data_IF_888844040161
#
_entry.id   IF_888844040161
#
_cell.length_a   1.000
_cell.length_b   1.000
_cell.length_c   1.000
_cell.angle_alpha   90.00
_cell.angle_beta   90.00
_cell.angle_gamma   90.00
#
_symmetry.space_group_name_H-M   'P 1'
#
loop_
_entity.id
_entity.type
_entity.pdbx_description
1 polymer ?
#
# COMPACT_ATOMS: atom_id res chain seq x y z
N UNK A 1 5.46 1.65 -6.51
CA UNK A 1 4.85 2.44 -7.17
C UNK A 1 5.20 3.91 -6.83
N UNK A 2 5.25 3.71 -5.57
CA UNK A 2 5.95 5.57 -4.36
C UNK A 2 8.00 5.39 -5.01
N UNK A 3 8.40 4.67 -5.78
CA UNK A 3 9.72 4.81 -5.55
C UNK A 3 10.02 5.91 -6.24
N UNK A 4 9.85 6.51 -7.52
CA UNK A 4 9.68 7.35 -8.02
C UNK A 4 9.73 8.97 -7.54
N UNK A 5 8.79 8.80 -6.99
CA UNK A 5 8.42 9.93 -5.83
C UNK A 5 9.71 10.05 -4.81
N UNK A 6 10.12 9.01 -3.65
CA UNK A 6 10.59 8.32 -3.28
C UNK A 6 11.92 9.33 -3.75
N UNK A 7 12.60 9.46 -4.69
CA UNK A 7 13.86 9.83 -5.41
C UNK A 7 13.94 11.13 -5.40
N UNK A 8 12.64 12.06 -5.53
CA UNK A 8 12.86 13.41 -5.28
C UNK A 8 13.06 14.07 -3.71
N UNK A 9 12.82 12.85 -2.82
CA UNK A 9 13.49 13.78 -1.23
C UNK A 9 14.57 12.74 -0.95
N UNK A 10 15.61 12.58 -1.82
CA UNK A 10 17.08 12.09 -1.52
C UNK A 10 17.70 13.23 -1.90
N UNK A 11 18.46 13.40 -0.30
CA UNK A 11 19.48 14.80 -0.33
C UNK A 11 20.41 14.99 -1.54
N UNK A 12 20.89 16.10 -1.96
CA UNK A 12 21.91 16.25 -3.23
C UNK A 12 20.75 16.02 -4.64
N UNK A 13 19.54 15.07 -5.08
CA UNK A 13 18.82 15.01 -5.92
C UNK A 13 17.79 16.43 -6.59
N UNK A 14 18.96 16.66 -7.91
CA UNK A 14 17.89 17.81 -8.52
C UNK A 14 16.27 17.32 -8.28
N UNK A 15 15.67 18.53 -8.02
CA UNK A 15 14.07 18.10 -7.99
C UNK A 15 13.85 17.86 -9.70
N UNK A 16 13.49 16.43 -10.37
CA UNK A 16 12.94 16.77 -12.15
C UNK A 16 11.75 16.02 -12.14
N UNK A 17 10.16 16.50 -12.22
CA UNK A 17 9.11 16.06 -12.04
C UNK A 17 9.14 15.23 -13.69
N UNK A 18 9.31 14.50 -13.98
CA UNK A 18 8.97 13.61 -15.20
C UNK A 18 7.74 12.48 -15.09
N UNK A 19 7.50 12.00 -16.33
CA UNK A 19 6.52 11.08 -16.25
C UNK A 19 6.28 10.11 -15.66
N UNK A 20 7.85 9.92 -14.93
CA UNK A 20 7.45 8.15 -13.83
C UNK A 20 6.85 8.98 -12.87
N UNK A 21 7.42 9.83 -12.24
CA UNK A 21 6.98 11.10 -11.38
C UNK A 21 5.22 11.42 -11.07
N UNK A 22 5.05 11.28 -12.42
CA UNK A 22 3.45 11.89 -12.81
C UNK A 22 2.63 10.32 -12.42
N UNK A 23 3.45 9.12 -13.29
CA UNK A 23 2.58 7.94 -13.37
C UNK A 23 2.59 7.39 -11.71
N UNK A 24 3.10 7.84 -11.30
CA UNK A 24 3.22 7.34 -10.03
C UNK A 24 2.71 8.38 -9.07
N UNK A 25 2.67 9.47 -9.34
CA UNK A 25 1.26 10.23 -8.56
C UNK A 25 -0.13 9.94 -8.68
N UNK A 26 -0.12 9.62 -9.89
CA UNK A 26 -1.58 9.81 -10.46
C UNK A 26 -2.24 8.23 -10.28
N UNK A 27 -1.18 7.58 -10.21
CA UNK A 27 -1.78 5.70 -9.35
C UNK A 27 -1.87 6.15 -8.08
N UNK A 28 -0.81 6.47 -7.54
CA UNK A 28 -1.80 6.54 -5.78
C UNK A 28 -2.75 7.17 -5.67
N UNK A 29 -3.47 8.64 -6.56
CA UNK A 29 -4.42 9.23 -6.25
C UNK A 29 -5.42 8.24 -6.36
N UNK A 30 -5.32 7.43 -7.48
CA UNK A 30 -6.57 6.56 -8.08
C UNK A 30 -6.57 5.60 -6.61
N UNK A 31 -5.64 4.78 -6.65
CA UNK A 31 -5.54 4.11 -5.49
C UNK A 31 -6.11 4.59 -3.91
N UNK A 32 -5.70 5.49 -3.74
CA UNK A 32 -6.35 6.37 -2.33
C UNK A 32 -8.17 6.66 -2.71
N UNK A 33 -8.46 6.86 -4.00
CA UNK A 33 -9.70 6.78 -3.80
C UNK A 33 -10.72 5.77 -4.09
N UNK A 34 -9.69 4.48 -4.69
CA UNK A 34 -10.50 3.01 -4.29
C UNK A 34 -10.18 2.19 -3.70
N UNK A 35 -9.40 2.72 -2.62
CA UNK A 35 -9.21 1.57 -1.59
C UNK A 35 -10.69 0.68 -1.29
N UNK A 36 -9.56 -0.89 -1.04
CA UNK A 36 -11.25 -1.46 -0.40
C UNK A 36 -12.09 -1.77 0.47
N UNK A 37 -13.01 -1.82 1.26
CA UNK A 37 -13.57 -1.71 2.54
C UNK A 37 -13.24 -2.12 3.64
N UNK A 38 -12.65 -1.77 4.48
CA UNK A 38 -11.59 -1.81 5.51
C UNK A 38 -12.53 -2.28 6.20
N UNK A 39 -12.53 -3.36 7.49
CA UNK A 39 -13.04 -3.85 8.19
C UNK A 39 -12.41 -3.11 10.06
N UNK A 40 -13.72 -3.26 10.83
CA UNK A 40 -13.15 -3.03 12.01
C UNK A 40 -12.22 -4.16 12.36
N UNK A 41 -11.39 -4.22 13.41
CA UNK A 41 -10.52 -5.07 14.39
C UNK A 41 -12.31 -5.94 15.30
N UNK A 42 -12.24 -7.35 14.53
CA UNK A 42 -12.66 -8.06 15.54
C UNK A 42 -12.08 -8.89 16.44
N UNK A 43 -11.98 -8.39 18.01
CA UNK A 43 -10.83 -9.44 18.89
C UNK A 43 -11.17 -10.65 19.20
N UNK A 44 -12.47 -11.40 19.03
CA UNK A 44 -13.21 -12.56 19.05
C UNK A 44 -12.72 -13.35 17.98
N UNK A 45 -11.73 -12.81 16.90
CA UNK A 45 -11.07 -13.23 15.04
C UNK A 45 -9.62 -13.48 15.64
N UNK A 46 -9.09 -14.23 14.69
CA UNK A 46 -7.66 -14.14 14.98
C UNK A 46 -7.39 -13.29 14.09
N UNK A 47 -6.08 -12.74 13.90
CA UNK A 47 -5.23 -11.86 12.98
C UNK A 47 -4.67 -12.54 12.15
N UNK A 48 -4.80 -12.45 10.63
CA UNK A 48 -3.70 -12.49 9.66
C UNK A 48 -2.89 -11.54 9.14
N UNK A 49 -1.81 -11.67 9.08
CA UNK A 49 -0.78 -10.81 8.11
C UNK A 49 0.09 -11.27 7.09
N UNK A 50 -0.38 -10.53 5.90
CA UNK A 50 -0.02 -10.72 4.93
C UNK A 50 1.05 -10.02 4.40
N UNK A 51 2.19 -10.19 4.48
CA UNK A 51 3.67 -9.79 3.28
C UNK A 51 4.34 -10.19 2.18
N UNK A 52 4.44 -9.09 1.40
CA UNK A 52 5.35 -9.24 0.18
C UNK A 52 6.17 -8.26 0.31
N UNK A 53 7.45 -8.61 -0.18
CA UNK A 53 9.17 -8.30 -0.46
C UNK A 53 9.51 -7.98 -1.55
N UNK A 54 9.91 -7.29 -2.18
CA UNK A 54 11.11 -7.16 -2.96
C UNK A 54 12.07 -6.53 -3.10
N UNK A 55 13.27 -6.21 -4.18
CA UNK A 55 14.62 -5.44 -3.51
C UNK A 55 14.32 -4.31 -3.50
N UNK A 56 13.21 -3.85 -3.87
CA UNK A 56 12.66 -2.23 -4.09
C UNK A 56 11.38 -2.08 -2.54
N UNK A 57 10.67 -2.89 -2.45
CA UNK A 57 10.10 -2.15 -1.23
C UNK A 57 9.84 -3.36 -0.59
N UNK A 58 8.61 -3.22 0.48
CA UNK A 58 8.00 -4.50 1.45
C UNK A 58 6.58 -3.74 1.74
N UNK A 59 5.53 -4.64 1.39
CA UNK A 59 4.39 -4.18 1.48
C UNK A 59 3.65 -5.38 2.71
N UNK A 60 2.86 -5.11 3.61
CA UNK A 60 1.70 -5.98 4.24
C UNK A 60 0.66 -4.94 4.09
N UNK A 61 -0.17 -6.68 4.57
CA UNK A 61 -1.93 -6.29 5.09
C UNK A 61 -2.04 -6.92 6.12
N UNK A 62 -2.68 -6.03 6.58
CA UNK A 62 -3.29 -6.95 8.37
C UNK A 62 -5.15 -7.27 7.96
N UNK A 63 -5.36 -8.46 7.82
CA UNK A 63 -6.50 -8.81 7.74
C UNK A 63 -6.94 -9.51 8.77
N UNK A 64 -8.58 -10.11 8.89
CA UNK A 64 -9.08 -11.40 9.25
C UNK A 64 -10.33 -12.17 8.71
N UNK A 65 -10.24 -13.32 9.18
CA UNK A 65 -11.18 -14.43 8.12
C UNK A 65 -12.76 -13.75 8.16
N UNK A 66 -12.78 -13.14 6.81
CA UNK A 66 -14.08 -13.21 6.03
C UNK A 66 -15.23 -14.20 6.02
N UNK A 67 -16.05 -13.80 5.02
CA UNK A 67 -16.61 -15.00 4.83
C UNK A 67 -16.63 -16.46 3.82
N UNK A 68 -16.31 -17.68 4.05
CA UNK A 68 -15.46 -18.37 3.14
C UNK A 68 -14.26 -18.55 3.81
N UNK A 69 -13.43 -18.67 2.54
CA UNK A 69 -12.04 -18.50 2.44
C UNK A 69 -10.99 -17.19 2.15
N UNK A 70 -11.94 -15.86 2.10
CA UNK A 70 -11.69 -14.72 1.99
C UNK A 70 -11.31 -13.71 3.21
N UNK A 71 -9.77 -13.30 3.14
CA UNK A 71 -10.13 -12.30 4.51
C UNK A 71 -10.14 -11.16 4.24
N UNK A 72 -10.73 -10.39 5.16
CA UNK A 72 -11.47 -8.89 5.08
C UNK A 72 -9.80 -8.22 5.60
N UNK A 73 -9.83 -7.44 4.84
CA UNK A 73 -8.61 -5.95 5.24
C UNK A 73 -9.00 -5.16 6.44
N UNK A 74 -8.02 -5.29 7.25
CA UNK A 74 -8.19 -3.85 8.26
C UNK A 74 -7.42 -2.41 8.33
N UNK A 75 -5.67 -2.61 7.32
CA UNK A 75 -5.41 -2.21 6.84
C UNK A 75 -4.24 -2.24 6.13
N UNK A 76 -3.53 -1.54 5.26
CA UNK A 76 -2.37 -1.77 4.70
C UNK A 76 -1.10 -0.84 4.90
N UNK A 77 0.17 -1.72 5.21
CA UNK A 77 1.28 -0.97 5.23
C UNK A 77 2.58 -0.95 4.01
#
# INVERSE_FOLDING_TARGET
>A
ITAPLEELLRHKSAFHWGEAQQRAFDTLKDRLVTTPILHFPSWDKPFHVHVDASGTAIGAMLAQPGEGIVDHPLCFA
#
